data_IF_338998761961
#
_entry.id   IF_338998761961
#
_cell.length_a   1.000
_cell.length_b   1.000
_cell.length_c   1.000
_cell.angle_alpha   90.00
_cell.angle_beta   90.00
_cell.angle_gamma   90.00
#
_symmetry.space_group_name_H-M   'P 1'
#
loop_
_entity.id
_entity.type
_entity.pdbx_description
1 polymer ?
#
# COMPACT_ATOMS: atom_id res chain seq x y z
N UNK A 1 -3.84 -28.96 23.28
CA UNK A 1 -3.07 -27.91 23.17
C UNK A 1 -3.70 -26.57 22.15
N UNK A 2 -3.62 -25.13 22.19
CA UNK A 2 -3.74 -24.24 21.09
C UNK A 2 -2.51 -24.28 20.51
N UNK A 3 -2.15 -24.53 18.99
CA UNK A 3 -1.14 -24.79 18.42
C UNK A 3 -0.64 -23.15 18.18
N UNK A 4 0.30 -23.24 18.98
CA UNK A 4 1.69 -21.53 18.76
C UNK A 4 1.19 -21.09 17.38
N UNK A 5 0.84 -20.02 16.93
CA UNK A 5 0.59 -19.16 15.78
C UNK A 5 2.33 -19.70 15.01
N UNK A 6 2.16 -19.98 13.64
CA UNK A 6 3.77 -20.33 12.67
C UNK A 6 3.85 -18.38 12.20
N UNK A 7 5.46 -18.66 12.25
CA UNK A 7 5.56 -17.65 11.92
C UNK A 7 5.15 -16.73 10.68
N UNK A 8 4.59 -17.50 9.48
CA UNK A 8 3.68 -16.75 8.40
C UNK A 8 1.96 -15.86 9.08
N UNK A 9 2.20 -16.68 9.94
CA UNK A 9 0.73 -15.92 11.03
C UNK A 9 1.08 -14.98 11.82
N UNK A 10 2.01 -14.83 12.43
CA UNK A 10 2.75 -13.76 13.16
C UNK A 10 3.17 -12.58 12.23
N UNK A 11 3.68 -12.41 10.76
CA UNK A 11 3.88 -11.76 10.11
C UNK A 11 2.49 -11.31 9.17
N UNK A 12 1.61 -12.27 8.93
CA UNK A 12 -0.14 -11.27 8.68
C UNK A 12 -0.56 -10.69 9.38
N UNK A 13 -0.73 -11.18 10.27
CA UNK A 13 -0.92 -10.43 11.27
C UNK A 13 0.13 -9.02 12.36
N UNK A 14 1.18 -8.73 11.65
CA UNK A 14 1.85 -7.67 11.92
C UNK A 14 1.34 -6.58 11.10
N UNK A 15 1.67 -5.41 11.98
CA UNK A 15 1.58 -3.69 11.31
C UNK A 15 2.02 -4.06 9.84
N UNK A 16 3.24 -4.50 10.26
CA UNK A 16 4.03 -4.14 8.68
C UNK A 16 3.08 -4.94 7.39
N UNK A 17 3.04 -5.91 7.36
CA UNK A 17 2.38 -6.97 5.81
C UNK A 17 0.62 -5.57 5.80
N UNK A 18 0.17 -5.38 6.31
CA UNK A 18 -1.06 -4.72 6.65
C UNK A 18 -0.52 -3.22 6.34
N UNK A 19 0.43 -2.41 6.38
CA UNK A 19 0.93 -1.42 6.10
C UNK A 19 1.42 -1.30 4.43
N UNK A 20 2.28 -2.76 4.14
CA UNK A 20 2.64 -3.67 2.99
C UNK A 20 0.53 -3.38 1.71
N UNK A 21 0.21 -4.03 2.31
CA UNK A 21 -1.52 -4.10 1.55
C UNK A 21 -1.95 -3.14 1.27
N UNK A 22 -2.12 -1.62 2.26
CA UNK A 22 -2.21 -0.67 2.34
C UNK A 22 -1.41 0.00 1.05
N UNK A 23 -0.34 0.41 0.88
CA UNK A 23 0.87 0.87 -0.09
C UNK A 23 0.61 0.52 -1.24
N UNK A 24 0.29 -0.97 -1.73
CA UNK A 24 -0.57 -1.48 -2.95
C UNK A 24 -1.46 -1.87 -3.04
N UNK A 25 -2.51 -1.46 -2.30
CA UNK A 25 -3.94 -0.84 -2.99
C UNK A 25 -3.47 0.53 -3.63
N UNK A 26 -2.70 1.53 -2.56
CA UNK A 26 -2.82 2.97 -2.87
C UNK A 26 -2.51 3.24 -4.69
N UNK A 27 -1.47 1.98 -4.86
CA UNK A 27 -0.51 1.89 -6.10
C UNK A 27 -1.45 1.41 -7.23
N UNK A 28 -2.47 0.64 -7.10
CA UNK A 28 -3.60 0.04 -7.69
C UNK A 28 -4.51 1.14 -8.15
N UNK A 29 -5.10 1.92 -7.31
CA UNK A 29 -6.03 2.66 -7.08
C UNK A 29 -5.01 4.19 -8.21
N UNK A 30 -3.72 4.46 -8.06
CA UNK A 30 -3.04 5.54 -9.15
C UNK A 30 -2.83 5.13 -10.38
N UNK A 31 -2.89 3.94 -10.51
CA UNK A 31 -2.74 3.06 -11.76
C UNK A 31 -4.41 3.20 -12.64
N UNK A 32 -5.08 2.73 -11.85
CA UNK A 32 -6.63 2.95 -12.61
C UNK A 32 -7.07 4.44 -12.99
N UNK A 33 -6.45 5.64 -11.85
CA UNK A 33 -6.55 6.95 -12.12
C UNK A 33 -5.42 7.58 -13.20
N UNK A 34 -4.82 7.06 -13.14
CA UNK A 34 -3.47 6.81 -14.56
C UNK A 34 -4.01 6.84 -15.91
N UNK A 35 -4.65 5.59 -15.92
CA UNK A 35 -5.09 4.87 -16.95
C UNK A 35 -6.44 5.05 -17.25
N UNK A 36 -6.96 6.11 -16.63
CA UNK A 36 -8.58 6.47 -16.89
C UNK A 36 -8.03 7.98 -17.94
N UNK A 37 -6.79 8.69 -17.30
CA UNK A 37 -6.20 9.90 -17.60
C UNK A 37 -5.58 9.79 -19.06
N UNK A 38 -4.78 8.68 -19.03
CA UNK A 38 -4.32 8.44 -20.49
C UNK A 38 -4.61 7.98 -21.84
N UNK A 39 -6.26 7.30 -21.18
CA UNK A 39 -6.64 6.89 -22.50
C UNK A 39 -7.00 5.66 -22.80
N UNK A 40 -5.32 4.78 -22.31
CA UNK A 40 -5.00 3.15 -22.40
C UNK A 40 -4.12 2.53 -20.81
N UNK A 41 -4.08 1.95 -20.71
CA UNK A 41 -3.54 0.79 -19.65
C UNK A 41 -2.11 1.51 -19.51
N UNK A 42 -2.20 2.23 -18.02
CA UNK A 42 -0.82 2.57 -17.77
C UNK A 42 -0.18 1.35 -16.91
N UNK A 43 1.07 0.29 -17.56
CA UNK A 43 1.72 -0.19 -17.04
C UNK A 43 1.89 -0.09 -15.45
N UNK A 44 1.99 -1.45 -14.21
CA UNK A 44 2.14 -1.54 -12.60
C UNK A 44 3.46 -0.82 -12.65
N UNK A 45 4.34 -0.96 -13.38
CA UNK A 45 5.79 0.05 -12.84
C UNK A 45 5.50 1.55 -12.78
N UNK A 46 5.03 1.62 -14.03
CA UNK A 46 4.91 2.98 -14.42
C UNK A 46 3.96 3.78 -13.53
N UNK A 47 2.87 3.47 -13.25
CA UNK A 47 2.04 3.57 -11.94
C UNK A 47 2.98 3.91 -10.54
N UNK A 48 3.28 2.63 -10.19
CA UNK A 48 4.51 2.34 -9.02
C UNK A 48 5.57 3.84 -9.08
N UNK A 49 5.89 3.60 -9.80
CA UNK A 49 7.20 5.06 -10.08
C UNK A 49 6.53 6.20 -9.99
N UNK A 50 5.55 6.48 -10.82
CA UNK A 50 4.49 7.57 -10.24
C UNK A 50 4.25 7.96 -9.00
N UNK A 51 3.63 6.78 -8.62
CA UNK A 51 3.35 7.28 -7.18
C UNK A 51 4.22 7.39 -5.67
N UNK A 52 5.25 6.85 -6.12
CA UNK A 52 6.28 6.54 -5.25
C UNK A 52 6.89 7.91 -5.29
N UNK A 53 6.89 8.65 -6.50
CA UNK A 53 7.52 10.28 -6.50
C UNK A 53 6.57 11.30 -5.93
N UNK A 54 5.54 11.00 -6.22
CA UNK A 54 4.41 12.31 -5.80
C UNK A 54 3.34 11.58 -4.81
N UNK A 55 3.05 10.71 -4.54
CA UNK A 55 2.23 10.14 -3.48
C UNK A 55 2.82 9.54 -2.28
N UNK A 56 3.72 8.97 -2.46
CA UNK A 56 3.81 8.26 -0.84
C UNK A 56 4.75 8.54 0.38
N UNK A 57 5.21 9.74 -0.25
CA UNK A 57 5.96 10.54 1.22
C UNK A 57 4.68 11.35 1.90
N UNK A 58 3.13 11.83 1.54
CA UNK A 58 2.67 12.39 2.11
C UNK A 58 1.40 11.11 2.59
N UNK A 59 1.40 10.44 2.08
CA UNK A 59 1.01 9.29 2.34
C UNK A 59 1.11 8.56 3.74
N UNK A 60 2.08 7.98 3.75
CA UNK A 60 3.48 7.56 4.57
C UNK A 60 3.01 8.87 6.14
N UNK A 61 3.08 10.01 6.38
CA UNK A 61 2.83 11.13 7.13
C UNK A 61 1.43 11.11 7.46
N UNK A 62 0.36 10.91 6.59
CA UNK A 62 -1.19 10.84 7.08
C UNK A 62 -1.30 9.47 7.63
N UNK A 63 -0.85 8.29 7.65
CA UNK A 63 -0.80 7.14 7.81
C UNK A 63 -0.26 6.74 9.57
N UNK A 64 1.02 7.65 9.51
CA UNK A 64 1.56 7.51 10.79
C UNK A 64 0.85 8.77 11.79
N UNK A 65 0.19 9.68 11.14
CA UNK A 65 -0.39 10.18 12.43
C UNK A 65 -2.19 10.00 12.52
N UNK A 66 -2.35 9.51 11.95
CA UNK A 66 -3.59 8.03 12.02
C UNK A 66 -3.36 7.19 12.45
N UNK A 67 -2.35 6.59 13.18
CA UNK A 67 -1.68 5.92 13.95
C UNK A 67 -2.21 5.66 15.35
N UNK A 68 -1.43 7.83 15.86
CA UNK A 68 -1.47 8.12 16.70
C UNK A 68 -2.47 8.25 17.57
N UNK A 69 -3.55 8.73 16.50
CA UNK A 69 -4.74 9.09 17.19
C UNK A 69 -5.93 7.80 17.20
N UNK A 70 -5.56 7.01 16.92
CA UNK A 70 -6.30 5.83 16.81
C UNK A 70 -5.73 4.89 18.38
#
# INVERSE_FOLDING_TARGET
>A
MPKSPTNDELLKNSTLYREFLAEREEIVAHKWVLSEKAGTDVGFEEALTDWMLKHRSEWRKRRQVARQNA
#
